data_IF_272221006342
#
_entry.id   IF_272221006342
#
_cell.length_a   1.000
_cell.length_b   1.000
_cell.length_c   1.000
_cell.angle_alpha   90.00
_cell.angle_beta   90.00
_cell.angle_gamma   90.00
#
_symmetry.space_group_name_H-M   'P 1'
#
loop_
_entity.id
_entity.type
_entity.pdbx_description
1 polymer ?
#
# COMPACT_ATOMS: atom_id res chain seq x y z
N UNK A 1 17.46 -6.74 11.22
CA UNK A 1 16.68 -6.40 10.34
C UNK A 1 15.94 -5.00 10.84
N UNK A 2 15.36 -4.76 11.71
CA UNK A 2 15.20 -3.42 12.07
C UNK A 2 15.93 -2.47 12.35
N UNK A 3 16.91 -2.69 12.70
CA UNK A 3 17.99 -1.88 12.73
C UNK A 3 18.79 -1.50 11.60
N UNK A 4 18.33 -2.48 10.74
CA UNK A 4 18.90 -2.24 9.26
C UNK A 4 17.89 -1.11 8.60
N UNK A 5 16.75 -1.35 8.88
CA UNK A 5 15.66 -0.29 8.82
C UNK A 5 15.88 1.51 8.64
N UNK A 6 16.74 1.24 10.35
CA UNK A 6 16.72 2.34 11.01
C UNK A 6 18.21 2.96 10.29
N UNK A 7 19.36 2.15 9.98
CA UNK A 7 20.03 2.58 9.36
C UNK A 7 20.42 3.14 7.99
N UNK A 8 19.32 2.61 7.43
CA UNK A 8 18.70 2.97 6.10
C UNK A 8 18.48 4.89 5.75
N UNK A 9 17.58 4.87 6.79
CA UNK A 9 17.43 6.04 7.06
C UNK A 9 18.71 6.92 7.11
N UNK A 10 19.67 6.67 7.81
CA UNK A 10 21.06 7.64 7.78
C UNK A 10 22.01 7.35 6.51
N UNK A 11 21.40 6.73 5.43
CA UNK A 11 22.30 7.13 3.93
C UNK A 11 22.37 7.82 3.36
N UNK A 12 22.99 8.71 3.09
CA UNK A 12 23.32 10.19 2.60
C UNK A 12 23.81 9.95 1.19
N UNK A 13 23.85 10.88 0.19
CA UNK A 13 24.11 10.51 -1.51
C UNK A 13 24.85 11.77 -1.62
N UNK A 14 26.09 11.64 -2.46
CA UNK A 14 26.85 12.49 -2.68
C UNK A 14 27.01 12.42 -4.59
N UNK A 15 26.50 13.81 -5.16
CA UNK A 15 26.81 14.06 -6.66
C UNK A 15 27.97 13.68 -7.31
N UNK A 16 27.84 13.02 -8.12
CA UNK A 16 28.96 12.60 -9.03
C UNK A 16 29.30 12.90 -10.09
N UNK A 17 28.26 14.01 -10.95
CA UNK A 17 28.23 14.18 -12.25
C UNK A 17 27.41 15.66 -12.24
N UNK A 18 27.57 16.43 -13.18
CA UNK A 18 26.75 17.61 -13.43
C UNK A 18 25.52 17.31 -13.94
N UNK A 19 24.82 16.25 -14.15
CA UNK A 19 23.22 15.83 -14.58
C UNK A 19 22.65 15.27 -12.91
N UNK A 20 23.33 15.67 -11.76
CA UNK A 20 22.70 15.60 -10.77
C UNK A 20 22.74 14.12 -10.30
N UNK A 21 23.44 12.96 -10.75
CA UNK A 21 23.49 11.46 -10.69
C UNK A 21 24.17 11.42 -8.69
N UNK A 22 23.65 10.84 -8.77
CA UNK A 22 23.80 10.27 -7.26
C UNK A 22 24.80 9.02 -7.09
N UNK A 23 25.89 8.83 -5.47
CA UNK A 23 26.19 7.52 -4.92
C UNK A 23 26.04 7.48 -3.97
N UNK A 24 25.52 6.34 -3.31
CA UNK A 24 25.71 6.31 -2.25
C UNK A 24 27.27 7.00 -0.80
N UNK A 25 27.16 7.32 0.27
CA UNK A 25 28.46 7.76 0.77
C UNK A 25 28.73 6.47 1.06
N UNK A 26 29.92 6.39 1.10
CA UNK A 26 30.85 4.82 1.93
C UNK A 26 30.98 5.13 3.41
N UNK A 27 30.44 5.64 3.78
CA UNK A 27 30.17 5.78 5.49
C UNK A 27 29.61 4.74 6.16
N UNK A 28 29.59 4.41 7.58
CA UNK A 28 29.52 3.56 8.78
C UNK A 28 27.95 3.55 8.64
N UNK A 29 27.02 4.24 8.07
CA UNK A 29 25.31 3.81 7.76
C UNK A 29 25.75 2.63 6.33
N UNK A 30 26.31 3.14 5.12
CA UNK A 30 26.11 1.90 4.12
C UNK A 30 26.63 0.71 4.46
N UNK A 31 27.66 0.58 5.66
CA UNK A 31 28.55 -0.48 5.77
C UNK A 31 27.48 -1.60 7.09
N UNK A 32 27.29 -0.43 7.67
CA UNK A 32 26.18 -1.28 8.72
C UNK A 32 24.89 -1.88 7.81
N UNK A 33 24.20 -1.11 7.18
CA UNK A 33 23.05 -1.90 6.37
C UNK A 33 23.55 -3.27 5.60
N UNK A 34 24.62 -3.06 4.71
CA UNK A 34 25.46 -3.80 4.26
C UNK A 34 25.59 -5.16 5.00
N UNK A 35 26.25 -4.83 5.95
CA UNK A 35 25.93 -6.56 6.93
C UNK A 35 25.15 -6.77 7.53
N UNK A 36 24.22 -5.90 8.10
CA UNK A 36 22.86 -6.11 8.27
C UNK A 36 22.14 -7.14 7.70
N UNK A 37 22.08 -6.35 6.22
CA UNK A 37 20.83 -7.77 5.27
C UNK A 37 22.12 -8.43 4.65
N UNK A 38 23.12 -8.91 4.90
CA UNK A 38 24.26 -9.80 4.76
C UNK A 38 24.51 -9.65 2.81
N UNK A 39 24.99 -8.73 2.27
CA UNK A 39 25.25 -7.83 1.12
C UNK A 39 27.06 -7.43 1.11
N UNK A 40 27.44 -6.90 0.22
CA UNK A 40 28.36 -6.36 -0.16
C UNK A 40 27.96 -4.91 0.01
N UNK A 41 29.22 -3.90 0.26
CA UNK A 41 28.86 -2.88 0.48
C UNK A 41 28.54 -1.77 -1.19
N UNK A 42 29.19 -2.30 -2.35
CA UNK A 42 29.29 -2.10 -3.46
C UNK A 42 27.82 -2.66 -4.17
N UNK A 43 27.49 -3.94 -3.81
CA UNK A 43 26.64 -4.13 -4.24
C UNK A 43 25.21 -3.06 -3.94
N UNK A 44 25.38 -2.78 -2.52
CA UNK A 44 24.18 -1.82 -1.95
C UNK A 44 24.40 -0.75 -2.44
N UNK A 45 25.78 -0.24 -3.02
CA UNK A 45 25.80 1.15 -3.66
C UNK A 45 25.15 1.38 -4.85
N UNK A 46 25.96 0.22 -5.62
CA UNK A 46 24.84 -0.17 -7.03
C UNK A 46 23.78 0.14 -7.06
N UNK A 47 22.76 -0.95 -5.74
CA UNK A 47 21.36 -1.09 -5.98
C UNK A 47 20.35 0.24 -5.40
N UNK A 48 21.51 1.32 -5.06
CA UNK A 48 20.28 2.66 -4.43
C UNK A 48 21.44 3.55 -5.25
N UNK A 49 22.19 3.34 -6.18
CA UNK A 49 22.33 4.65 -7.00
C UNK A 49 22.38 4.13 -8.63
N UNK A 50 21.72 2.63 -8.96
CA UNK A 50 21.80 2.95 -10.76
C UNK A 50 19.93 1.88 -10.53
N UNK A 51 19.34 1.80 -11.68
CA UNK A 51 18.93 0.97 -12.55
C UNK A 51 18.98 0.39 -13.50
N UNK A 52 18.78 -0.79 -12.99
CA UNK A 52 18.82 -2.10 -14.14
C UNK A 52 17.50 -1.95 -14.91
N UNK A 53 17.74 -1.59 -16.45
CA UNK A 53 16.29 -1.52 -17.31
C UNK A 53 16.84 -2.83 -18.44
N UNK A 54 15.53 -3.28 -18.80
CA UNK A 54 15.78 -4.52 -20.03
C UNK A 54 14.82 -3.34 -21.19
N UNK A 55 15.74 -3.28 -22.17
CA UNK A 55 14.54 -2.67 -23.27
C UNK A 55 15.34 -3.36 -24.90
N UNK A 56 13.76 -4.03 -24.98
CA UNK A 56 14.11 -5.40 -25.81
C UNK A 56 14.82 -6.30 -25.62
N UNK A 57 16.28 -6.38 -26.47
CA UNK A 57 17.40 -7.16 -25.97
C UNK A 57 18.18 -6.64 -24.97
N UNK A 58 18.32 -5.44 -25.14
CA UNK A 58 19.63 -4.71 -24.36
C UNK A 58 19.18 -4.58 -23.06
N UNK A 59 20.52 -4.92 -22.20
CA UNK A 59 20.24 -4.66 -20.92
C UNK A 59 20.99 -2.92 -20.32
N UNK A 60 20.21 -1.98 -20.12
CA UNK A 60 20.68 -0.83 -19.99
C UNK A 60 20.78 -0.45 -18.84
N UNK A 61 22.23 0.23 -18.00
CA UNK A 61 22.17 0.98 -16.74
C UNK A 61 22.26 2.67 -17.05
N UNK A 62 20.78 2.81 -15.84
CA UNK A 62 21.12 4.20 -15.74
C UNK A 62 21.08 4.74 -14.59
N UNK A 63 21.79 6.03 -14.31
CA UNK A 63 22.29 6.42 -12.65
C UNK A 63 20.95 6.80 -12.23
N UNK A 64 20.78 7.33 -11.03
CA UNK A 64 19.87 7.69 -10.28
C UNK A 64 20.50 9.11 -9.76
N UNK A 65 19.04 10.45 -10.21
CA UNK A 65 19.06 11.21 -9.91
C UNK A 65 18.70 11.64 -8.02
N UNK A 66 19.35 12.53 -6.87
CA UNK A 66 19.28 12.51 -5.86
C UNK A 66 18.15 11.79 -5.44
N UNK A 67 16.61 12.51 -6.14
CA UNK A 67 15.12 12.30 -5.80
C UNK A 67 14.91 10.48 -5.96
N UNK A 68 15.43 10.01 -7.16
CA UNK A 68 15.15 8.62 -7.41
C UNK A 68 15.86 7.42 -6.43
N UNK A 69 17.56 8.48 -6.01
CA UNK A 69 18.07 7.59 -5.17
C UNK A 69 17.54 7.37 -4.12
N UNK A 70 16.94 8.37 -3.27
CA UNK A 70 16.37 8.57 -1.99
C UNK A 70 14.81 7.74 -1.66
N UNK A 71 13.52 7.69 -2.61
CA UNK A 71 12.63 6.77 -3.43
C UNK A 71 13.20 5.20 -3.62
N UNK A 72 14.44 5.03 -3.97
CA UNK A 72 14.72 3.93 -3.97
C UNK A 72 15.29 2.98 -2.55
N UNK A 73 16.31 4.30 -1.85
CA UNK A 73 16.65 4.05 -0.20
C UNK A 73 14.66 3.71 0.72
N UNK A 74 14.00 4.45 0.56
CA UNK A 74 12.87 4.61 1.37
C UNK A 74 11.85 3.48 1.19
N UNK A 75 11.70 2.89 -0.20
CA UNK A 75 11.40 2.05 -0.67
C UNK A 75 11.56 0.60 -0.36
N UNK A 76 13.35 0.27 -0.50
CA UNK A 76 13.75 -0.42 -0.01
C UNK A 76 13.30 -0.93 1.58
N UNK A 77 13.71 -0.02 2.72
CA UNK A 77 13.11 0.28 3.90
C UNK A 77 12.06 -0.37 4.29
N UNK A 78 11.02 0.53 3.45
CA UNK A 78 9.67 -0.08 3.66
C UNK A 78 9.11 -1.45 3.32
N UNK A 79 9.88 -2.36 2.06
CA UNK A 79 9.85 -3.28 1.99
C UNK A 79 10.54 -4.13 2.78
N UNK A 80 11.86 -4.11 3.68
CA UNK A 80 12.26 -5.08 4.39
C UNK A 80 11.62 -5.20 5.32
N UNK A 81 10.53 -3.90 6.07
CA UNK A 81 9.59 -4.16 7.19
C UNK A 81 8.73 -4.85 6.89
N UNK A 82 7.69 -4.59 5.79
CA UNK A 82 6.52 -5.30 4.89
C UNK A 82 7.26 -6.74 5.03
N UNK A 83 8.08 -7.13 4.74
CA UNK A 83 8.44 -8.72 4.79
C UNK A 83 8.85 -8.91 5.78
N UNK A 84 9.47 -8.37 6.82
CA UNK A 84 9.53 -8.84 8.39
C UNK A 84 8.29 -8.67 8.88
N UNK A 85 7.33 -7.96 8.62
CA UNK A 85 6.03 -8.48 9.49
C UNK A 85 5.31 -9.78 8.77
N UNK A 86 5.01 -9.60 7.53
CA UNK A 86 4.71 -10.93 6.66
C UNK A 86 5.41 -12.19 7.48
N UNK A 87 6.85 -11.85 7.50
CA UNK A 87 7.20 -13.22 8.19
C UNK A 87 6.75 -13.52 9.75
N UNK A 88 6.81 -12.27 10.38
CA UNK A 88 6.20 -12.40 11.75
C UNK A 88 4.87 -13.18 11.82
N UNK A 89 3.77 -12.65 11.10
CA UNK A 89 2.50 -13.16 11.00
C UNK A 89 2.75 -14.62 10.64
N UNK A 90 3.20 -14.65 9.73
CA UNK A 90 3.64 -16.02 9.76
C UNK A 90 4.36 -17.38 10.43
N UNK A 91 5.09 -16.40 11.53
CA UNK A 91 5.63 -17.46 12.47
C UNK A 91 4.40 -17.41 14.01
N UNK A 92 3.68 -16.44 14.08
CA UNK A 92 2.26 -16.53 14.86
C UNK A 92 1.69 -17.75 14.17
N UNK A 93 1.42 -17.67 12.81
CA UNK A 93 0.21 -18.58 12.32
C UNK A 93 0.45 -19.97 12.21
N UNK A 94 2.51 -20.24 12.19
CA UNK A 94 2.56 -21.47 12.75
C UNK A 94 2.86 -22.03 14.35
N UNK A 95 2.62 -21.24 14.98
CA UNK A 95 2.99 -21.56 16.39
C UNK A 95 1.08 -21.85 16.74
N UNK A 96 0.18 -20.83 16.09
CA UNK A 96 -0.83 -20.85 16.78
C UNK A 96 -1.76 -22.46 16.10
N UNK A 97 -1.25 -22.94 15.02
CA UNK A 97 -1.78 -24.23 14.20
C UNK A 97 -1.60 -25.05 14.88
N UNK A 98 -2.72 -25.27 15.92
CA UNK A 98 -3.13 -26.54 16.66
C UNK A 98 -3.38 -27.58 15.31
N UNK A 99 -3.05 -29.20 15.40
CA UNK A 99 -3.14 -29.73 14.97
C UNK A 99 -5.02 -29.92 14.19
N UNK A 100 -5.22 -30.25 13.22
CA UNK A 100 -6.63 -30.04 12.43
C UNK A 100 -7.26 -31.27 13.20
N UNK A 101 -8.21 -31.50 14.30
CA UNK A 101 -9.15 -31.49 14.16
C UNK A 101 -10.39 -30.69 13.62
N UNK A 102 -10.08 -30.58 12.53
CA UNK A 102 -11.85 -29.33 11.64
C UNK A 102 -12.86 -29.69 12.16
N UNK A 103 -13.45 -29.29 12.55
CA UNK A 103 -15.08 -29.35 12.78
C UNK A 103 -15.89 -28.26 11.90
N UNK A 104 -15.12 -27.72 10.50
CA UNK A 104 -15.81 -27.07 9.56
C UNK A 104 -16.36 -25.55 10.19
N UNK A 105 -16.41 -25.26 11.31
CA UNK A 105 -16.93 -24.50 12.05
C UNK A 105 -15.52 -23.50 12.27
N UNK A 106 -15.82 -22.25 12.40
CA UNK A 106 -14.37 -21.09 12.72
C UNK A 106 -15.57 -19.67 13.40
N UNK A 107 -14.66 -19.20 14.12
CA UNK A 107 -15.65 -17.66 14.63
C UNK A 107 -14.22 -16.80 14.55
N UNK A 108 -14.06 -15.93 13.68
CA UNK A 108 -13.28 -15.21 12.97
C UNK A 108 -13.68 -13.40 13.88
N UNK A 109 -12.41 -13.23 14.46
CA UNK A 109 -12.69 -11.09 14.90
C UNK A 109 -12.12 -10.64 14.20
N UNK A 110 -12.59 -9.41 13.63
CA UNK A 110 -12.24 -8.36 12.61
C UNK A 110 -12.07 -7.35 13.52
N UNK A 111 -10.70 -6.80 13.66
CA UNK A 111 -10.04 -5.88 14.47
C UNK A 111 -9.25 -5.13 13.59
N UNK A 112 -9.95 -3.65 13.31
CA UNK A 112 -9.25 -2.53 12.20
C UNK A 112 -9.45 -1.36 12.30
N UNK A 113 -8.93 -0.73 12.23
CA UNK A 113 -9.23 1.09 12.54
C UNK A 113 -10.18 1.79 12.53
N UNK A 114 -10.39 2.36 12.66
CA UNK A 114 -11.37 3.51 12.61
C UNK A 114 -11.68 4.48 11.96
N UNK A 115 -12.71 5.40 11.13
CA UNK A 115 -12.45 6.27 10.07
C UNK A 115 -11.15 7.39 10.82
N UNK A 116 -10.42 7.84 10.15
CA UNK A 116 -9.48 8.93 10.09
C UNK A 116 -9.31 10.49 9.80
N UNK A 117 -9.70 11.48 10.37
CA UNK A 117 -9.79 13.13 9.46
C UNK A 117 -8.83 13.39 10.91
N UNK A 118 -7.38 14.22 9.84
CA UNK A 118 -6.89 14.88 9.73
C UNK A 118 -6.33 15.99 9.22
N UNK A 119 -5.32 17.13 9.79
CA UNK A 119 -5.20 18.77 8.91
C UNK A 119 -4.51 18.26 7.72
N UNK A 120 -3.98 17.18 7.76
CA UNK A 120 -3.57 16.61 6.26
C UNK A 120 -3.89 15.12 6.20
N UNK A 121 -4.41 14.64 5.47
CA UNK A 121 -4.57 13.13 5.16
C UNK A 121 -4.30 12.69 3.48
N UNK A 122 -3.39 11.72 3.58
CA UNK A 122 -2.68 11.02 2.77
C UNK A 122 -2.72 9.52 2.11
N UNK A 123 -3.25 8.83 1.32
CA UNK A 123 -2.92 7.87 0.51
C UNK A 123 -3.44 6.88 1.98
N UNK A 124 -2.28 7.22 2.65
CA UNK A 124 -3.15 6.14 3.68
C UNK A 124 -3.90 5.85 4.45
N UNK A 125 -4.46 7.07 4.58
CA UNK A 125 -5.95 7.55 5.26
C UNK A 125 -6.83 7.68 4.51
N UNK A 126 -7.05 7.92 3.04
CA UNK A 126 -7.88 7.34 1.96
C UNK A 126 -8.13 5.88 1.80
N UNK A 127 -7.45 4.83 2.10
CA UNK A 127 -7.16 3.02 2.23
C UNK A 127 -8.01 3.28 3.43
N UNK A 128 -7.48 3.32 4.45
CA UNK A 128 -8.17 3.18 5.70
C UNK A 128 -9.61 3.91 6.17
N UNK A 129 -10.42 4.81 5.05
CA UNK A 129 -11.26 5.45 5.31
C UNK A 129 -12.22 4.47 4.23
N UNK A 130 -11.68 4.63 3.06
CA UNK A 130 -12.40 3.47 2.24
C UNK A 130 -12.37 2.19 2.47
N UNK A 131 -11.68 1.40 3.91
CA UNK A 131 -12.00 0.36 4.13
C UNK A 131 -13.12 0.29 5.10
N UNK A 132 -13.15 1.22 5.84
CA UNK A 132 -14.26 1.64 6.68
C UNK A 132 -15.84 1.99 6.31
N UNK A 133 -15.50 2.36 4.87
CA UNK A 133 -16.70 2.68 4.30
C UNK A 133 -17.51 1.59 3.74
N UNK A 134 -16.52 0.46 2.71
CA UNK A 134 -16.78 -0.84 2.32
C UNK A 134 -17.85 -1.33 4.00
N UNK A 135 -17.09 -2.03 5.16
CA UNK A 135 -17.53 -2.19 6.15
C UNK A 135 -19.05 -1.79 6.93
N UNK A 136 -19.04 -0.25 6.67
CA UNK A 136 -20.27 0.20 7.02
C UNK A 136 -21.46 -0.55 5.99
N UNK A 137 -21.06 -0.54 4.78
CA UNK A 137 -22.03 -0.99 3.72
C UNK A 137 -22.00 -2.47 3.90
N UNK A 138 -21.11 -3.11 4.82
CA UNK A 138 -21.90 -4.84 4.97
C UNK A 138 -22.45 -4.80 6.06
N UNK A 139 -22.51 -3.03 6.94
CA UNK A 139 -23.42 -3.90 8.11
C UNK A 139 -24.42 -3.23 7.33
N UNK A 140 -24.87 -2.33 6.61
CA UNK A 140 -26.18 -1.69 6.08
C UNK A 140 -26.80 -2.80 5.21
N UNK A 141 -26.22 -3.38 4.38
CA UNK A 141 -26.58 -5.01 3.90
C UNK A 141 -27.31 -5.76 4.45
N UNK A 142 -26.62 -6.32 6.03
CA UNK A 142 -27.19 -7.33 6.53
C UNK A 142 -28.20 -7.06 7.76
N UNK A 143 -28.04 -5.72 8.56
CA UNK A 143 -28.69 -5.00 9.27
C UNK A 143 -30.40 -4.57 8.64
N UNK A 144 -30.24 -4.07 7.19
CA UNK A 144 -31.32 -3.66 6.93
C UNK A 144 -31.81 -4.17 5.92
N UNK A 145 -30.96 -4.67 4.70
CA UNK A 145 -31.68 -4.98 3.26
C UNK A 145 -31.92 -6.36 3.57
N UNK A 146 -31.11 -6.95 3.78
CA UNK A 146 -31.12 -8.61 3.65
C UNK A 146 -32.33 -9.17 5.03
N UNK A 147 -32.63 -7.87 5.94
CA UNK A 147 -34.09 -8.42 7.20
C UNK A 147 -35.18 -8.46 5.91
N UNK A 148 -34.91 -6.72 5.78
CA UNK A 148 -35.98 -6.13 4.89
C UNK A 148 -37.01 -7.50 3.79
N UNK A 149 -35.42 -8.18 2.50
CA UNK A 149 -35.44 -9.29 1.58
C UNK A 149 -36.67 -10.42 2.38
N UNK A 150 -36.09 -11.02 3.75
CA UNK A 150 -36.43 -11.84 4.32
C UNK A 150 -37.92 -11.81 4.97
N UNK A 151 -38.65 -10.11 5.47
CA UNK A 151 -39.95 -10.40 5.69
C UNK A 151 -40.74 -10.31 4.40
N UNK A 152 -40.58 -9.82 3.52
CA UNK A 152 -41.02 -9.80 2.00
C UNK A 152 -41.26 -11.07 1.74
N UNK A 153 -39.93 -11.68 1.77
CA UNK A 153 -40.14 -13.30 1.33
C UNK A 153 -41.23 -14.30 1.90
N UNK A 154 -41.07 -13.68 3.31
CA UNK A 154 -42.51 -14.68 4.32
C UNK A 154 -43.44 -14.03 3.90
N UNK A 155 -43.73 -12.98 3.46
CA UNK A 155 -45.17 -12.64 3.26
C UNK A 155 -45.75 -11.63 4.24
N UNK A 156 -44.55 -11.02 5.26
CA UNK A 156 -44.90 -10.59 6.39
C UNK A 156 -45.26 -9.12 6.28
N UNK A 157 -46.26 -8.16 6.28
CA UNK A 157 -46.32 -6.63 5.88
C UNK A 157 -45.53 -5.93 6.55
N UNK A 158 -44.14 -5.83 6.57
CA UNK A 158 -43.03 -4.76 6.92
C UNK A 158 -42.99 -3.47 6.59
N UNK A 159 -43.04 -2.97 7.37
CA UNK A 159 -43.37 -1.35 7.00
C UNK A 159 -41.40 -0.99 6.55
N UNK A 160 -41.51 -0.67 5.79
CA UNK A 160 -39.78 -0.23 4.98
C UNK A 160 -39.12 0.42 5.53
N UNK A 161 -37.85 0.15 6.58
CA UNK A 161 -36.98 1.26 7.39
C UNK A 161 -36.26 1.54 6.37
N UNK A 162 -36.08 3.24 6.21
CA UNK A 162 -35.39 3.94 5.79
C UNK A 162 -33.84 3.95 6.16
N UNK A 163 -32.98 4.06 5.72
CA UNK A 163 -31.43 4.16 5.77
C UNK A 163 -30.30 4.78 4.92
N UNK A 164 -29.73 5.18 6.04
CA UNK A 164 -29.20 6.36 4.86
C UNK A 164 -27.26 4.96 4.34
N UNK A 165 -28.24 4.98 3.17
CA UNK A 165 -27.15 3.79 2.19
C UNK A 165 -25.83 4.58 2.12
N UNK A 166 -24.88 3.95 2.04
CA UNK A 166 -23.13 4.53 1.81
C UNK A 166 -22.61 4.25 0.03
N UNK A 167 -24.10 3.57 -0.95
CA UNK A 167 -23.10 2.81 -2.14
C UNK A 167 -23.23 4.12 -2.97
N UNK A 168 -23.30 5.13 -2.99
CA UNK A 168 -22.84 6.22 -3.64
C UNK A 168 -21.44 6.65 -3.61
N UNK A 169 -21.05 6.25 -2.25
CA UNK A 169 -19.88 7.22 -1.96
C UNK A 169 -18.69 5.60 -2.05
N UNK A 170 -19.01 4.72 -2.31
CA UNK A 170 -18.67 3.55 -2.65
C UNK A 170 -18.44 3.31 -4.23
N UNK A 171 -19.22 4.07 -4.84
CA UNK A 171 -19.06 4.15 -6.30
C UNK A 171 -17.97 5.04 -6.71
N UNK A 172 -18.24 6.30 -6.34
CA UNK A 172 -16.98 7.27 -6.52
C UNK A 172 -15.86 6.41 -6.27
N UNK A 173 -15.37 5.43 -5.12
CA UNK A 173 -14.13 4.79 -5.09
C UNK A 173 -13.77 3.99 -6.43
N UNK A 174 -15.09 3.09 -6.80
CA UNK A 174 -14.87 1.76 -7.45
C UNK A 174 -15.28 1.83 -8.51
N UNK A 175 -16.16 2.27 -9.05
CA UNK A 175 -17.06 2.37 -10.15
C UNK A 175 -16.75 2.33 -11.61
N UNK A 176 -15.76 1.49 -12.29
CA UNK A 176 -15.29 1.47 -13.57
C UNK A 176 -15.81 2.13 -14.21
N UNK A 177 -15.55 2.77 -15.24
CA UNK A 177 -13.88 3.08 -15.69
C UNK A 177 -13.77 4.10 -14.82
N UNK A 178 -14.34 5.43 -14.52
CA UNK A 178 -14.27 6.16 -13.48
C UNK A 178 -14.09 6.43 -12.32
N UNK A 179 -13.65 5.17 -11.41
CA UNK A 179 -13.98 5.31 -9.98
C UNK A 179 -12.45 6.38 -9.85
N UNK A 180 -12.51 6.42 -8.59
CA UNK A 180 -10.85 7.26 -7.88
C UNK A 180 -10.32 6.42 -8.08
N UNK A 181 -10.29 5.13 -7.73
CA UNK A 181 -8.89 3.95 -8.02
C UNK A 181 -8.59 3.46 -9.38
N UNK A 182 -9.49 3.87 -9.95
CA UNK A 182 -9.26 3.73 -11.83
C UNK A 182 -8.73 4.43 -12.45
N UNK A 183 -9.09 5.93 -11.63
CA UNK A 183 -7.89 7.10 -11.86
C UNK A 183 -6.64 7.41 -11.82
N UNK A 184 -6.28 6.75 -10.60
CA UNK A 184 -5.21 6.68 -9.90
C UNK A 184 -3.91 5.53 -10.56
N UNK A 185 -4.93 3.95 -10.83
CA UNK A 185 -4.22 3.13 -11.57
C UNK A 185 -3.67 3.70 -13.25
N UNK A 186 -4.77 4.85 -13.69
CA UNK A 186 -4.06 5.27 -14.91
C UNK A 186 -2.74 6.08 -14.91
N UNK A 187 -3.27 7.46 -14.26
CA UNK A 187 -1.99 7.97 -13.85
C UNK A 187 -0.56 7.52 -13.49
N UNK A 188 -0.91 6.72 -12.66
CA UNK A 188 0.36 5.85 -12.04
C UNK A 188 1.41 5.48 -13.18
N UNK A 189 0.50 4.44 -14.10
CA UNK A 189 1.47 3.95 -15.42
C UNK A 189 1.41 4.77 -16.40
N UNK A 190 1.11 6.18 -16.21
CA UNK A 190 1.57 7.20 -17.19
C UNK A 190 2.92 7.58 -16.79
N UNK A 191 3.66 7.54 -18.23
CA UNK A 191 5.01 7.88 -18.52
C UNK A 191 5.35 9.27 -17.29
N UNK A 192 4.64 10.39 -17.57
CA UNK A 192 4.65 11.51 -17.23
C UNK A 192 3.67 11.90 -16.09
N UNK A 193 2.91 10.82 -15.53
CA UNK A 193 2.07 10.99 -14.61
C UNK A 193 2.49 12.05 -13.21
N UNK A 194 1.85 12.76 -12.90
CA UNK A 194 1.68 13.60 -11.60
C UNK A 194 0.99 14.21 -10.61
N UNK A 195 1.09 13.98 -9.27
CA UNK A 195 0.18 14.10 -8.42
C UNK A 195 -0.65 15.54 -8.43
N UNK A 196 -0.41 16.32 -9.43
CA UNK A 196 -1.18 17.76 -10.04
C UNK A 196 -2.29 17.23 -10.95
N UNK A 197 -1.95 16.31 -11.70
CA UNK A 197 -2.77 16.04 -12.69
C UNK A 197 -3.94 15.65 -12.27
N UNK A 198 -3.91 14.34 -11.54
CA UNK A 198 -5.07 13.66 -10.73
C UNK A 198 -6.26 14.36 -10.42
N UNK A 199 -5.73 15.59 -9.88
CA UNK A 199 -6.76 16.47 -9.27
C UNK A 199 -7.99 17.33 -10.57
N UNK A 200 -6.96 17.69 -11.65
CA UNK A 200 -8.15 17.84 -12.96
C UNK A 200 -8.58 17.06 -13.80
N UNK A 201 -8.14 15.13 -13.52
CA UNK A 201 -8.71 14.16 -14.33
C UNK A 201 -10.39 13.91 -13.24
N UNK A 202 -10.35 14.20 -12.49
CA UNK A 202 -11.36 13.63 -11.22
C UNK A 202 -12.25 14.91 -11.50
N UNK A 203 -11.64 16.30 -11.15
CA UNK A 203 -12.91 17.65 -11.21
C UNK A 203 -13.83 17.59 -12.68
N UNK A 204 -13.78 16.19 -13.72
CA UNK A 204 -14.48 16.02 -15.01
C UNK A 204 -15.49 15.17 -14.49
N UNK A 205 -15.68 14.22 -13.32
CA UNK A 205 -16.63 13.51 -13.04
C UNK A 205 -17.45 13.68 -11.91
#
# INVERSE_FOLDING_TARGET
MLAAVLWLGNISFNMIDNENHVEAVADESLINVAQLIGCETVDLNLALSTRKMRVGHDNIIQKLTLSQAIDTRDALAKSIYACLFEWLVEQINKSLAVGKRRTGRSISILDIYGFESFGRNSFEQFCINYANERLQQHFNRHLFKLEQEEYIQDGIDWAKVDFDDNQDCLNLFEKKPLGLLSLLDEESTFPNGTDIRLPTSSSSI
#
